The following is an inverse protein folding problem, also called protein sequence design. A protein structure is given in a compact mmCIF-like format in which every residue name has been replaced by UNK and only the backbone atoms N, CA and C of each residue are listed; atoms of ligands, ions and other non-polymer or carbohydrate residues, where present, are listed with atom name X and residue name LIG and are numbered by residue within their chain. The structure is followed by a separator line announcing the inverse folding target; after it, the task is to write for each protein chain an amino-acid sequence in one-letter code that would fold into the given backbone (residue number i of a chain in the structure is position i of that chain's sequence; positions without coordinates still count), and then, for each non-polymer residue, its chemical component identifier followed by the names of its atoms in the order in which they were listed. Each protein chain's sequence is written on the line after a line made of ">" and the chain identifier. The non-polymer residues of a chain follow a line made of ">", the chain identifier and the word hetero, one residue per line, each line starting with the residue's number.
data_IF_333936886432
#
_entry.id   IF_333936886432
#
_cell.length_a   1.000
_cell.length_b   1.000
_cell.length_c   1.000
_cell.angle_alpha   90.00
_cell.angle_beta   90.00
_cell.angle_gamma   90.00
#
_symmetry.space_group_name_H-M   'P 1'
#
loop_
_entity.id
_entity.type
_entity.pdbx_description
1 polymer ?
#
# COMPACT_ATOMS: atom_id res chain seq x y z
N UNK A 1 -1.64 14.84 32.22
CA UNK A 1 -2.80 14.32 31.65
C UNK A 1 -3.25 14.31 30.75
N UNK A 2 -3.49 12.76 29.36
CA UNK A 2 -4.15 13.26 28.39
C UNK A 2 -5.33 14.50 27.97
N UNK A 3 -5.40 15.41 27.35
CA UNK A 3 -6.84 16.05 27.02
C UNK A 3 -7.30 15.31 26.18
N UNK A 4 -8.27 14.84 26.45
CA UNK A 4 -9.49 14.22 25.78
C UNK A 4 -10.03 14.73 25.00
N UNK A 5 -9.89 14.96 22.96
CA UNK A 5 -10.93 15.56 22.15
C UNK A 5 -11.69 14.54 22.10
N UNK A 6 -13.05 14.55 22.59
CA UNK A 6 -14.19 14.02 22.29
C UNK A 6 -14.62 13.22 20.95
N UNK A 7 -13.92 13.95 20.22
CA UNK A 7 -14.43 12.97 18.71
C UNK A 7 -12.63 12.05 18.42
N UNK A 8 -11.91 12.06 19.33
CA UNK A 8 -10.93 11.16 18.94
C UNK A 8 -11.10 9.45 20.24
N UNK A 9 -10.84 8.92 18.99
CA UNK A 9 -10.38 7.50 19.98
C UNK A 9 -9.71 7.51 20.77
N UNK A 10 -9.89 7.19 22.70
CA UNK A 10 -8.73 7.43 23.55
C UNK A 10 -7.53 6.35 23.29
N UNK A 11 -6.51 7.34 23.64
CA UNK A 11 -5.35 6.80 23.71
C UNK A 11 -4.64 5.83 24.37
N UNK A 12 -4.51 5.03 23.11
CA UNK A 12 -4.52 3.21 23.74
C UNK A 12 -2.79 2.61 23.37
N UNK A 13 -1.64 3.73 23.30
CA UNK A 13 -0.58 3.75 22.96
C UNK A 13 0.52 4.29 22.09
N UNK A 14 1.81 4.39 21.95
CA UNK A 14 2.58 4.67 20.67
C UNK A 14 2.54 3.65 19.81
N UNK A 15 1.56 4.14 18.91
CA UNK A 15 1.36 3.66 17.43
C UNK A 15 2.71 3.62 17.00
N UNK A 16 3.77 5.03 16.46
CA UNK A 16 4.53 5.36 15.82
C UNK A 16 5.76 3.93 15.38
N UNK A 17 5.86 3.08 16.22
CA UNK A 17 7.40 2.20 15.60
C UNK A 17 6.54 1.11 14.93
N UNK A 18 5.19 1.35 15.02
CA UNK A 18 4.09 -0.17 14.44
C UNK A 18 3.72 0.23 12.73
N UNK A 19 3.65 1.94 12.71
CA UNK A 19 3.36 2.24 11.72
C UNK A 19 4.28 2.96 10.48
N UNK A 20 5.50 2.65 11.41
CA UNK A 20 7.16 2.47 10.72
C UNK A 20 6.98 0.90 10.09
N UNK A 21 6.54 -0.26 11.06
CA UNK A 21 6.78 -1.49 10.55
C UNK A 21 5.78 -1.67 9.27
N UNK A 22 4.82 -1.06 9.62
CA UNK A 22 3.60 -1.49 8.43
C UNK A 22 4.38 -1.03 7.02
N UNK A 23 5.05 0.31 7.05
CA UNK A 23 5.58 0.75 5.87
C UNK A 23 6.53 -0.26 5.18
N UNK A 24 7.00 -0.93 5.83
CA UNK A 24 7.71 -1.71 5.10
C UNK A 24 7.48 -3.03 4.17
N UNK A 25 6.34 -3.46 4.46
CA UNK A 25 5.05 -4.64 3.69
C UNK A 25 5.12 -3.86 2.63
N UNK A 26 4.97 -2.28 2.16
CA UNK A 26 4.57 -2.12 0.94
C UNK A 26 5.72 -2.59 -0.05
N UNK A 27 4.58 -3.11 -0.71
CA UNK A 27 5.51 -4.18 -2.28
C UNK A 27 6.36 -3.99 -3.07
N UNK A 28 6.29 -2.16 -3.44
CA UNK A 28 6.76 -1.23 -3.64
C UNK A 28 7.83 -0.80 -2.95
N UNK A 29 9.47 -0.24 -3.57
CA UNK A 29 10.20 -0.05 -2.66
C UNK A 29 10.78 1.49 -3.46
N UNK A 30 10.21 2.42 -3.19
CA UNK A 30 10.60 3.44 -3.33
C UNK A 30 11.86 3.95 -1.72
N UNK A 31 12.67 4.27 -1.64
CA UNK A 31 13.31 4.64 -0.37
C UNK A 31 12.42 6.05 -0.17
N UNK A 32 11.58 5.42 1.18
CA UNK A 32 10.79 6.19 1.68
C UNK A 32 12.01 7.14 2.81
N UNK A 33 11.31 7.95 2.79
CA UNK A 33 12.30 8.99 4.23
C UNK A 33 11.01 9.04 5.20
N UNK A 34 11.23 8.97 6.61
CA UNK A 34 10.02 8.76 7.78
C UNK A 34 10.50 10.08 8.14
N UNK A 35 10.02 11.64 8.36
CA UNK A 35 10.14 13.02 8.65
C UNK A 35 9.97 13.39 10.00
N UNK A 36 8.23 13.08 10.32
CA UNK A 36 8.29 13.26 11.62
C UNK A 36 8.60 12.61 12.51
N UNK A 37 8.90 12.90 13.44
CA UNK A 37 9.45 12.40 14.91
C UNK A 37 8.29 12.90 15.63
N UNK A 38 7.75 12.16 16.67
CA UNK A 38 6.74 12.46 17.59
C UNK A 38 7.35 14.27 18.36
N UNK A 39 5.93 14.61 17.70
CA UNK A 39 6.01 16.25 18.01
C UNK A 39 5.56 16.57 19.01
N UNK A 40 6.33 16.67 20.40
CA UNK A 40 5.85 16.92 21.77
C UNK A 40 5.35 18.85 21.70
N UNK A 41 4.04 18.76 22.09
CA UNK A 41 3.65 19.77 22.32
C UNK A 41 2.55 20.03 22.02
N UNK A 42 2.58 19.62 20.56
CA UNK A 42 0.89 19.30 20.03
C UNK A 42 0.18 18.94 20.63
N UNK A 43 -1.75 19.23 20.38
CA UNK A 43 -2.45 18.52 20.94
C UNK A 43 -2.98 17.37 20.21
N UNK A 44 -2.06 16.93 18.83
CA UNK A 44 -2.46 16.08 17.80
C UNK A 44 -1.98 14.50 17.85
N UNK A 45 -2.14 14.02 16.71
CA UNK A 45 -1.96 12.56 17.00
C UNK A 45 -0.39 12.36 16.73
N UNK A 46 0.71 13.53 16.46
CA UNK A 46 1.85 13.31 16.60
C UNK A 46 2.27 13.63 17.90
N UNK A 47 1.42 14.08 18.81
CA UNK A 47 2.00 14.11 20.31
C UNK A 47 1.53 12.94 21.05
N UNK A 48 0.70 11.94 20.51
CA UNK A 48 -0.04 10.91 21.24
C UNK A 48 0.80 9.78 20.69
N UNK A 49 2.02 9.79 19.47
CA UNK A 49 2.56 8.77 19.12
C UNK A 49 1.83 8.28 18.43
N UNK A 50 0.81 9.10 17.48
CA UNK A 50 -0.37 8.02 17.07
C UNK A 50 0.04 8.38 14.96
N UNK A 51 0.89 8.98 14.90
CA UNK A 51 0.65 9.62 13.42
C UNK A 51 2.68 9.71 13.03
N UNK A 52 2.36 9.46 11.38
CA UNK A 52 3.71 9.22 10.92
C UNK A 52 3.61 9.99 9.62
N UNK A 53 4.47 11.41 9.21
CA UNK A 53 4.75 11.73 7.66
C UNK A 53 5.51 10.90 6.96
N UNK A 54 4.65 10.40 6.08
CA UNK A 54 5.80 9.15 4.78
C UNK A 54 6.53 10.64 3.89
N UNK A 55 7.53 10.53 3.29
CA UNK A 55 7.91 11.35 1.99
C UNK A 55 8.96 10.39 1.16
N UNK A 56 8.85 10.64 -0.07
CA UNK A 56 9.63 9.97 -1.39
C UNK A 56 11.54 10.71 -0.79
N UNK A 57 12.64 9.74 -0.86
CA UNK A 57 13.72 9.84 -0.77
C UNK A 57 14.22 11.32 -1.99
N UNK A 58 13.82 12.07 -2.59
CA UNK A 58 13.53 12.34 -3.97
C UNK A 58 13.22 14.08 -3.42
N UNK A 59 12.33 14.35 -2.45
CA UNK A 59 11.68 15.57 -1.86
C UNK A 59 11.27 16.64 -2.49
N UNK A 60 9.85 16.46 -3.53
CA UNK A 60 9.40 17.14 -4.58
C UNK A 60 8.36 17.88 -4.06
N UNK A 61 8.10 19.16 -3.74
CA UNK A 61 6.93 19.70 -3.23
C UNK A 61 5.53 19.31 -4.01
N UNK A 62 5.63 18.85 -5.41
CA UNK A 62 4.65 18.38 -6.08
C UNK A 62 3.94 17.25 -6.00
N UNK A 63 4.71 16.30 -5.21
CA UNK A 63 4.09 14.89 -4.85
C UNK A 63 4.92 13.95 -5.41
N UNK A 64 4.73 12.82 -5.49
CA UNK A 64 5.68 11.93 -6.49
C UNK A 64 4.29 10.25 -7.01
N UNK A 65 4.77 10.02 -8.24
CA UNK A 65 4.71 8.51 -8.14
C UNK A 65 4.49 7.30 -7.26
N UNK A 66 5.78 7.46 -6.30
CA UNK A 66 6.22 6.45 -5.77
C UNK A 66 4.99 6.87 -4.13
N UNK A 67 4.90 7.97 -3.69
CA UNK A 67 3.80 8.15 -2.73
C UNK A 67 2.39 8.19 -2.89
N UNK A 68 2.10 8.61 -4.22
CA UNK A 68 0.95 8.18 -5.01
C UNK A 68 0.49 6.04 -4.77
N UNK A 69 1.44 5.60 -5.07
CA UNK A 69 1.53 4.40 -5.20
C UNK A 69 1.56 3.72 -4.22
N UNK A 70 2.19 3.81 -3.09
CA UNK A 70 2.27 3.57 -1.61
C UNK A 70 0.69 3.98 -1.00
N UNK A 71 0.16 5.06 -1.59
CA UNK A 71 -0.92 5.69 -0.62
C UNK A 71 -2.18 4.75 -1.37
N UNK A 72 -2.11 4.73 -2.72
CA UNK A 72 -2.88 3.68 -3.08
C UNK A 72 -2.91 2.40 -2.43
N UNK A 73 -1.72 1.55 -2.09
CA UNK A 73 -1.51 0.44 -0.77
C UNK A 73 -2.20 0.56 0.33
N UNK A 74 -1.40 1.20 1.38
CA UNK A 74 -2.28 2.28 2.07
C UNK A 74 -3.92 1.97 2.34
N UNK A 75 -4.46 2.43 1.17
CA UNK A 75 -5.88 2.53 0.52
C UNK A 75 -6.84 1.54 1.37
N UNK A 76 -5.99 0.08 0.67
CA UNK A 76 -6.69 -1.25 1.02
C UNK A 76 -6.88 -1.43 2.14
N UNK A 77 -6.27 -1.12 3.28
CA UNK A 77 -6.10 -1.20 4.53
C UNK A 77 -6.71 -0.03 5.32
N UNK A 78 -7.64 1.09 4.55
CA UNK A 78 -8.25 2.46 4.86
C UNK A 78 -8.85 1.88 6.30
N UNK A 79 -9.57 1.37 6.90
CA UNK A 79 -10.36 0.73 7.85
C UNK A 79 -9.85 0.76 9.19
N UNK A 80 -8.44 0.90 8.76
CA UNK A 80 -7.49 0.41 10.59
C UNK A 80 -7.21 1.94 10.52
N UNK A 81 -7.44 3.13 9.58
CA UNK A 81 -6.69 4.22 10.10
C UNK A 81 -7.70 5.42 10.75
N UNK A 82 -6.96 6.07 11.75
CA UNK A 82 -7.51 7.24 11.68
C UNK A 82 -7.57 8.31 10.88
N UNK A 83 -6.61 8.52 10.33
CA UNK A 83 -6.26 9.31 9.25
C UNK A 83 -5.16 8.80 8.09
N UNK A 84 -5.44 8.84 6.93
CA UNK A 84 -4.81 8.65 5.91
C UNK A 84 -5.00 9.65 5.17
N UNK A 85 -3.57 10.75 4.63
CA UNK A 85 -3.91 12.16 4.16
C UNK A 85 -2.96 12.37 3.02
N UNK A 86 -2.98 11.88 1.74
CA UNK A 86 -1.84 12.05 0.44
C UNK A 86 -3.10 12.60 -0.46
N UNK A 87 -2.48 13.98 -0.88
CA UNK A 87 -3.27 14.70 -2.11
C UNK A 87 -2.37 14.04 -3.42
N UNK A 88 -3.40 14.37 -4.58
CA UNK A 88 -2.53 14.05 -5.79
C UNK A 88 -2.18 15.32 -6.85
N UNK A 89 -1.31 15.61 -7.38
CA UNK A 89 -0.98 16.53 -8.51
C UNK A 89 -1.61 15.92 -9.58
N UNK A 90 -1.95 14.37 -9.86
CA UNK A 90 -2.13 13.59 -10.63
C UNK A 90 -3.83 13.98 -11.14
N UNK A 91 -4.02 13.98 -12.48
CA UNK A 91 -5.46 13.63 -12.94
C UNK A 91 -6.42 12.67 -12.52
N UNK A 92 -5.51 11.55 -12.44
CA UNK A 92 -6.09 10.44 -12.96
C UNK A 92 -6.52 9.75 -11.84
N UNK A 93 -6.40 10.39 -10.12
CA UNK A 93 -7.06 10.10 -8.98
C UNK A 93 -7.41 11.49 -8.09
N UNK A 94 -8.55 11.34 -7.15
CA UNK A 94 -8.73 12.34 -6.52
C UNK A 94 -7.73 12.37 -5.21
N UNK A 95 -6.73 11.88 -5.24
CA UNK A 95 -6.09 11.33 -3.90
C UNK A 95 -6.89 10.28 -2.62
N UNK A 96 -6.30 10.01 -1.31
CA UNK A 96 -6.31 9.36 -0.94
C UNK A 96 -6.93 10.24 0.86
N UNK A 97 -8.03 9.89 1.33
CA UNK A 97 -8.49 10.39 2.70
C UNK A 97 -9.06 9.80 3.19
N UNK A 98 -8.52 10.01 4.65
CA UNK A 98 -9.50 9.04 6.12
C UNK A 98 -9.54 10.26 7.01
N UNK A 99 -10.08 10.56 7.59
CA UNK A 99 -10.34 11.62 8.80
C UNK A 99 -11.53 10.97 9.66
N UNK A 100 -10.65 10.34 11.20
CA UNK A 100 -11.69 9.93 12.60
C UNK A 100 -12.44 8.61 11.98
N UNK A 101 -11.13 7.54 11.31
CA UNK A 101 -12.10 6.14 11.10
C UNK A 101 -12.45 6.72 9.45
N UNK A 102 -12.94 7.63 9.07
CA UNK A 102 -13.80 7.18 8.25
C UNK A 102 -13.26 8.13 6.59
N UNK A 103 -13.38 7.37 5.34
CA UNK A 103 -13.31 7.80 4.36
C UNK A 103 -14.13 9.29 4.38
N UNK A 104 -13.31 10.60 3.31
CA UNK A 104 -13.99 11.34 3.38
C UNK A 104 -13.08 12.12 1.95
N UNK A 105 -13.93 13.12 1.54
CA UNK A 105 -13.75 13.61 0.31
C UNK A 105 -12.42 14.95 0.68
N UNK A 106 -11.59 15.16 -0.56
CA UNK A 106 -10.80 16.34 -0.55
C UNK A 106 -11.01 17.82 0.05
N UNK A 107 -11.89 18.07 -0.68
CA UNK A 107 -12.50 19.53 0.12
C UNK A 107 -13.22 18.93 1.90
N UNK A 108 -12.53 17.97 2.37
CA UNK A 108 -12.91 18.00 4.05
C UNK A 108 -11.52 18.54 4.10
N UNK A 109 -10.48 19.18 3.92
CA UNK A 109 -9.51 19.87 4.46
C UNK A 109 -9.43 21.24 3.76
N UNK A 110 -8.98 21.94 4.04
CA UNK A 110 -9.04 23.65 3.75
C UNK A 110 -7.57 24.04 2.88
N UNK A 111 -6.77 22.74 3.15
CA UNK A 111 -5.71 22.81 2.07
C UNK A 111 -5.26 22.04 1.56
N UNK A 112 -5.71 20.98 0.64
CA UNK A 112 -5.25 20.02 0.40
C UNK A 112 -3.58 19.45 0.04
N UNK A 113 -3.22 20.69 -0.49
CA UNK A 113 -1.87 21.34 -1.17
C UNK A 113 -0.83 20.66 -0.06
N UNK A 114 -0.92 20.88 1.26
CA UNK A 114 0.19 20.66 1.85
C UNK A 114 0.33 19.05 2.01
N UNK A 115 -0.38 18.20 1.27
CA UNK A 115 -0.16 16.36 1.81
C UNK A 115 0.26 16.32 -0.04
N UNK A 116 0.78 16.73 -0.86
CA UNK A 116 1.01 16.70 -1.86
C UNK A 116 2.41 15.98 -1.77
N UNK A 117 3.63 16.33 -1.12
CA UNK A 117 4.67 15.93 -0.86
C UNK A 117 5.32 15.23 0.04
N UNK A 118 4.12 14.22 0.79
CA UNK A 118 4.20 13.70 1.69
C UNK A 118 2.90 13.15 1.78
N UNK A 119 2.57 11.55 3.03
CA UNK A 119 1.80 10.57 3.44
C UNK A 119 1.55 11.02 4.63
N UNK A 120 0.20 11.37 5.47
CA UNK A 120 0.02 11.51 6.74
C UNK A 120 -0.39 10.28 7.14
N UNK A 121 -0.13 9.01 7.81
CA UNK A 121 -1.10 8.35 8.52
C UNK A 121 -1.18 8.46 9.69
N UNK A 122 -2.26 8.02 10.20
CA UNK A 122 -2.22 7.92 11.95
C UNK A 122 -2.64 6.93 12.31
N UNK A 123 -2.84 6.24 13.13
CA UNK A 123 -3.25 5.11 13.50
C UNK A 123 -3.39 4.69 15.41
N UNK A 124 -4.60 4.49 15.80
CA UNK A 124 -4.31 3.95 16.97
C UNK A 124 -3.39 2.47 17.33
N UNK A 125 -2.92 2.61 18.29
CA UNK A 125 -1.50 1.52 18.50
C UNK A 125 -2.13 -0.33 18.52
N UNK A 126 -3.84 -0.22 18.94
CA UNK A 126 -4.22 -1.35 18.80
C UNK A 126 -4.54 -1.86 17.55
N UNK A 127 -4.81 -0.89 16.28
CA UNK A 127 -5.46 -0.80 14.93
C UNK A 127 -3.97 -1.15 14.30
N UNK A 128 -2.81 -0.39 14.30
CA UNK A 128 -1.83 -0.56 13.93
C UNK A 128 -0.89 -2.26 14.21
N UNK A 129 -1.05 -2.52 15.33
CA UNK A 129 -0.85 -4.03 16.29
C UNK A 129 -1.39 -5.00 14.88
N UNK A 130 -2.77 -5.05 14.85
CA UNK A 130 -3.63 -6.03 14.21
C UNK A 130 -3.11 -6.01 12.88
N UNK A 131 -3.17 -4.67 12.29
CA UNK A 131 -2.48 -4.45 10.79
C UNK A 131 -1.25 -5.31 10.67
N UNK A 132 0.15 -4.85 11.54
CA UNK A 132 0.73 -5.52 11.23
C UNK A 132 0.86 -6.67 11.53
N UNK A 133 -0.12 -7.75 12.12
CA UNK A 133 -0.14 -9.18 12.73
C UNK A 133 -0.48 -9.67 11.03
N UNK A 134 -1.50 -8.71 10.31
CA UNK A 134 -2.03 -9.19 9.25
C UNK A 134 -1.06 -9.12 8.07
N UNK A 135 -0.07 -8.36 7.83
CA UNK A 135 0.47 -8.29 7.16
C UNK A 135 1.70 -9.17 7.14
N UNK A 136 2.34 -9.69 8.82
CA UNK A 136 3.11 -10.83 8.59
C UNK A 136 2.26 -11.94 8.39
N UNK A 137 1.40 -12.63 8.95
CA UNK A 137 0.53 -13.60 8.52
C UNK A 137 0.39 -13.68 6.58
N UNK A 138 0.23 -12.46 6.14
CA UNK A 138 -0.09 -12.89 5.21
C UNK A 138 1.46 -12.88 4.10
N UNK A 139 2.83 -12.81 4.09
CA UNK A 139 4.03 -12.38 4.03
C UNK A 139 4.88 -14.11 4.31
N UNK A 140 3.94 -14.87 5.53
CA UNK A 140 4.72 -16.11 5.85
C UNK A 140 4.04 -17.22 5.17
N UNK A 141 2.68 -16.49 4.57
CA UNK A 141 1.47 -17.94 3.68
C UNK A 141 2.01 -17.56 2.28
N UNK A 142 3.80 -18.33 1.82
CA UNK A 142 4.36 -19.07 1.18
C UNK A 142 2.88 -19.70 -0.08
N UNK A 143 2.29 -19.75 -1.25
CA UNK A 143 1.42 -20.63 -1.84
C UNK A 143 1.48 -22.22 -1.60
N UNK A 144 0.91 -22.92 -0.58
CA UNK A 144 1.03 -23.84 -0.37
C UNK A 144 0.55 -24.86 -1.79
N UNK A 145 1.78 -25.47 -3.09
CA UNK A 145 1.77 -26.12 -3.59
C UNK A 145 1.29 -27.22 -3.29
N UNK A 146 0.01 -27.56 -3.37
CA UNK A 146 -0.96 -29.10 -3.81
C UNK A 146 -0.66 -29.85 -5.05
N UNK A 147 0.42 -30.62 -4.54
CA UNK A 147 0.46 -32.02 -5.43
C UNK A 147 -0.69 -32.84 -5.41
N UNK A 148 -1.39 -33.05 -6.66
CA UNK A 148 -2.41 -33.82 -7.36
C UNK A 148 -1.94 -35.12 -8.14
N UNK A 149 -2.07 -36.40 -7.94
CA UNK A 149 -1.56 -37.24 -8.41
C UNK A 149 -1.91 -37.87 -10.09
N UNK A 150 -1.15 -38.35 -11.36
CA UNK A 150 -1.55 -38.07 -12.54
C UNK A 150 -2.52 -39.15 -12.38
N UNK A 151 -3.76 -39.07 -13.00
CA UNK A 151 -4.83 -40.39 -13.79
C UNK A 151 -5.11 -39.86 -14.44
N UNK A 152 -5.32 -41.13 -15.64
CA UNK A 152 -5.76 -41.01 -17.31
C UNK A 152 -6.96 -40.92 -17.47
N UNK A 153 -7.88 -40.63 -18.25
CA UNK A 153 -8.10 -41.14 -20.33
C UNK A 153 -8.87 -39.63 -21.33
N UNK A 154 -9.67 -39.79 -22.02
CA UNK A 154 -9.45 -39.09 -22.73
C UNK A 154 -10.76 -38.51 -23.52
N UNK A 155 -10.97 -37.10 -23.75
CA UNK A 155 -12.12 -36.59 -24.93
C UNK A 155 -12.83 -35.64 -24.70
N UNK A 156 -12.49 -34.44 -25.23
CA UNK A 156 -13.30 -33.08 -25.73
C UNK A 156 -14.01 -31.97 -24.38
N UNK A 157 -13.48 -30.91 -24.59
CA UNK A 157 -13.08 -29.59 -24.10
C UNK A 157 -15.03 -29.02 -23.42
N UNK A 158 -14.29 -28.61 -21.82
CA UNK A 158 -14.98 -27.32 -22.08
C UNK A 158 -13.84 -26.19 -21.84
N UNK A 159 -13.91 -24.83 -22.36
CA UNK A 159 -12.81 -24.00 -22.08
C UNK A 159 -12.32 -23.51 -20.83
N UNK A 160 -10.92 -24.10 -20.71
CA UNK A 160 -10.36 -24.71 -19.06
C UNK A 160 -10.09 -23.53 -18.79
N UNK A 161 -10.68 -22.64 -17.61
CA UNK A 161 -10.59 -21.48 -16.46
C UNK A 161 -8.98 -21.61 -16.71
N UNK A 162 -8.08 -21.08 -17.27
CA UNK A 162 -6.86 -21.04 -16.99
C UNK A 162 -6.30 -20.83 -15.42
N UNK A 163 -5.38 -21.61 -14.93
CA UNK A 163 -4.98 -21.67 -13.70
C UNK A 163 -4.76 -20.02 -13.57
N UNK A 164 -4.90 -19.46 -12.45
CA UNK A 164 -3.66 -18.28 -12.03
C UNK A 164 -2.88 -18.47 -11.88
N UNK A 165 -1.86 -18.13 -12.51
CA UNK A 165 -0.34 -18.06 -12.50
C UNK A 165 0.81 -17.13 -12.02
N UNK A 166 1.22 -17.03 -11.09
CA UNK A 166 2.14 -16.26 -10.71
C UNK A 166 3.70 -15.96 -10.64
N UNK A 167 4.25 -14.93 -10.68
CA UNK A 167 5.06 -15.14 -11.06
C UNK A 167 6.24 -13.61 -10.18
N UNK A 168 7.84 -14.16 -9.58
CA UNK A 168 8.39 -13.26 -8.79
C UNK A 168 9.29 -12.51 -10.35
N UNK A 169 8.76 -11.42 -9.76
CA UNK A 169 10.18 -10.31 -10.74
C UNK A 169 11.44 -10.38 -10.44
N UNK A 170 12.32 -10.72 -11.21
CA UNK A 170 14.15 -10.74 -10.44
C UNK A 170 14.61 -9.82 -10.91
N UNK A 171 15.55 -9.54 -10.63
CA UNK A 171 17.00 -8.24 -11.33
C UNK A 171 16.81 -8.28 -12.41
N UNK A 172 16.76 -7.48 -13.26
CA UNK A 172 16.78 -6.85 -14.32
C UNK A 172 15.36 -7.64 -15.23
N UNK A 173 14.57 -8.01 -15.00
CA UNK A 173 13.23 -8.41 -15.70
C UNK A 173 13.24 -6.75 -15.90
N UNK A 174 12.21 -6.83 -17.50
CA UNK A 174 11.50 -5.89 -17.46
C UNK A 174 9.47 -6.44 -17.86
N UNK A 175 8.74 -5.41 -18.02
CA UNK A 175 7.24 -5.94 -17.87
C UNK A 175 7.41 -6.71 -19.28
N UNK A 176 7.65 -5.88 -20.40
CA UNK A 176 7.67 -6.71 -21.78
C UNK A 176 8.01 -7.96 -21.70
N UNK A 177 9.74 -8.42 -21.13
CA UNK A 177 10.29 -9.25 -20.81
C UNK A 177 9.48 -10.64 -20.12
N UNK A 178 8.65 -10.24 -19.56
CA UNK A 178 7.99 -11.19 -18.52
C UNK A 178 7.25 -11.46 -19.53
N UNK A 179 5.80 -10.51 -19.84
CA UNK A 179 4.82 -10.76 -21.09
C UNK A 179 5.91 -12.00 -22.36
N UNK A 180 6.85 -11.77 -22.46
CA UNK A 180 7.35 -12.49 -23.77
C UNK A 180 7.54 -14.32 -23.24
N UNK A 181 8.26 -14.28 -22.39
CA UNK A 181 8.48 -15.35 -21.43
C UNK A 181 7.54 -16.40 -20.96
N UNK A 182 5.94 -15.42 -20.56
CA UNK A 182 5.10 -15.78 -19.93
C UNK A 182 3.69 -16.18 -21.21
N UNK A 183 4.58 -15.93 -22.49
CA UNK A 183 3.32 -15.45 -24.03
C UNK A 183 2.04 -14.88 -23.59
N UNK A 184 2.26 -13.61 -23.29
CA UNK A 184 0.88 -12.96 -22.45
C UNK A 184 1.58 -11.24 -23.34
N UNK A 185 0.72 -10.04 -23.36
CA UNK A 185 0.98 -8.66 -23.36
C UNK A 185 1.49 -8.38 -21.97
N UNK A 186 1.78 -7.40 -22.15
CA UNK A 186 1.95 -6.12 -21.09
C UNK A 186 0.81 -5.68 -20.82
N UNK A 187 -0.09 -5.14 -21.65
CA UNK A 187 -1.50 -4.61 -21.61
C UNK A 187 -2.84 -6.16 -20.66
N UNK A 188 -2.10 -6.90 -20.89
CA UNK A 188 -2.79 -8.50 -20.21
C UNK A 188 -2.06 -8.20 -18.90
N UNK A 189 -1.34 -7.93 -18.67
CA UNK A 189 -0.72 -8.15 -17.21
C UNK A 189 -1.07 -7.05 -16.53
N UNK A 190 -1.12 -5.51 -17.07
CA UNK A 190 -1.49 -4.53 -16.54
C UNK A 190 -2.72 -4.70 -15.94
N UNK A 191 -3.87 -5.54 -16.59
CA UNK A 191 -5.06 -5.86 -16.57
C UNK A 191 -5.63 -7.02 -15.19
N UNK A 192 -4.41 -8.44 -15.15
CA UNK A 192 -4.59 -9.05 -14.57
C UNK A 192 -3.68 -8.21 -12.93
N UNK A 193 -3.08 -7.09 -12.95
CA UNK A 193 -2.37 -6.46 -11.52
C UNK A 193 -2.57 -5.47 -12.08
N UNK A 194 -3.53 -4.63 -11.62
CA UNK A 194 -3.96 -3.15 -11.53
C UNK A 194 -3.14 -2.25 -10.84
N UNK A 195 -2.07 -2.50 -9.81
CA UNK A 195 -1.69 -2.23 -9.09
C UNK A 195 -0.47 -2.00 -9.85
N UNK A 196 -0.11 -2.29 -11.00
CA UNK A 196 1.08 -2.05 -12.29
C UNK A 196 0.56 -0.90 -13.30
N UNK A 197 0.77 0.18 -12.64
CA UNK A 197 0.18 1.65 -13.65
C UNK A 197 1.09 1.76 -14.67
N UNK A 198 2.62 1.29 -14.69
CA UNK A 198 3.52 2.22 -15.00
C UNK A 198 4.02 0.45 -15.56
N UNK A 199 4.24 0.37 -16.56
CA UNK A 199 4.76 -0.85 -17.81
C UNK A 199 6.32 -1.13 -17.40
N UNK A 200 6.70 0.67 -17.37
CA UNK A 200 8.28 0.17 -17.60
C UNK A 200 8.94 0.67 -16.11
N UNK A 201 8.28 0.77 -14.76
CA UNK A 201 8.49 0.74 -13.39
C UNK A 201 8.13 -0.65 -12.88
N UNK A 202 8.90 -2.18 -13.09
CA UNK A 202 8.67 -3.09 -11.94
C UNK A 202 9.97 -3.52 -11.39
N UNK A 203 9.95 -4.11 -10.38
CA UNK A 203 11.32 -4.58 -9.72
C UNK A 203 11.00 -5.86 -8.80
N UNK A 204 12.29 -6.08 -8.82
CA UNK A 204 13.13 -7.59 -8.21
C UNK A 204 11.99 -8.00 -6.90
N UNK A 205 11.78 -8.77 -6.37
CA UNK A 205 10.86 -9.49 -5.66
C UNK A 205 9.35 -9.18 -5.15
N UNK A 206 8.85 -8.18 -6.73
CA UNK A 206 6.82 -8.08 -6.48
C UNK A 206 7.02 -9.47 -7.54
N UNK A 207 5.59 -10.05 -6.88
CA UNK A 207 4.87 -11.14 -7.42
C UNK A 207 3.56 -10.67 -8.27
N UNK A 208 3.54 -11.07 -9.37
CA UNK A 208 2.40 -10.37 -10.41
C UNK A 208 1.68 -11.42 -11.34
N UNK A 209 0.79 -11.53 -10.74
CA UNK A 209 -0.21 -12.74 -11.87
C UNK A 209 0.41 -12.31 -13.41
N UNK A 210 0.74 -13.26 -14.05
CA UNK A 210 0.82 -13.93 -15.51
C UNK A 210 -0.12 -14.35 -16.85
N UNK A 211 -1.09 -15.55 -15.99
CA UNK A 211 -1.70 -15.77 -16.90
C UNK A 211 -3.38 -16.13 -15.92
#
# INVERSE_FOLDING_TARGET
>A
MPIYNPGWPPNDGDAYPLIRDIAKYFPGSPKMKVSSTKRNGSADYHDFGNAVDFYDAYDNDRGSRNMREFARWLWQWRGYYLELIHSTPFADDNGFYVKLGKPVSAGFFNEPGDHLNHIHLAMSHKAATELLAKLKAAQGASPKKSSAKKSTSRKAAPKKAAAKKSYTIVAGDTLSGIADKHKTTVGNLQKLNPTITNPDYIQAGWTIRVS
#
